data_IF_649852756814
#
_entry.id   IF_649852756814
#
_cell.length_a   1.000
_cell.length_b   1.000
_cell.length_c   1.000
_cell.angle_alpha   90.00
_cell.angle_beta   90.00
_cell.angle_gamma   90.00
#
_symmetry.space_group_name_H-M   'P 1'
#
loop_
_entity.id
_entity.type
_entity.pdbx_description
1 polymer ?
#
# COMPACT_ATOMS: atom_id res chain seq x y z
N UNK A 1 32.63 5.57 -5.19
CA UNK A 1 31.41 4.66 -4.35
C UNK A 1 30.65 4.34 -5.54
N UNK A 2 29.81 3.41 -5.86
CA UNK A 2 29.03 2.99 -6.97
C UNK A 2 27.35 3.33 -6.69
N UNK A 3 27.21 4.75 -7.30
CA UNK A 3 26.41 5.26 -7.19
C UNK A 3 25.20 4.32 -7.18
N UNK A 4 24.91 3.23 -7.88
CA UNK A 4 23.64 2.27 -8.06
C UNK A 4 23.64 2.05 -6.52
N UNK A 5 23.96 1.92 -5.57
CA UNK A 5 23.81 1.03 -4.21
C UNK A 5 23.03 2.49 -3.71
N UNK A 6 24.25 3.65 -3.50
CA UNK A 6 23.71 4.73 -2.74
C UNK A 6 22.16 4.97 -3.30
N UNK A 7 21.67 4.78 -4.17
CA UNK A 7 20.06 5.13 -5.15
C UNK A 7 19.58 4.13 -4.56
N UNK A 8 19.92 3.02 -4.61
CA UNK A 8 18.86 1.80 -3.76
C UNK A 8 18.75 1.98 -2.62
N UNK A 9 19.67 2.59 -1.34
CA UNK A 9 19.61 2.39 -0.14
C UNK A 9 18.76 3.91 0.05
N UNK A 10 18.65 5.12 -0.53
CA UNK A 10 18.09 5.77 -0.59
C UNK A 10 16.62 5.68 -1.02
N UNK A 11 16.27 4.81 -1.78
CA UNK A 11 14.71 4.43 -2.41
C UNK A 11 14.50 3.25 -1.34
N UNK A 12 14.96 2.83 -0.41
CA UNK A 12 14.50 1.83 0.33
C UNK A 12 14.33 2.58 1.70
N UNK A 13 14.60 3.63 2.10
CA UNK A 13 14.27 4.35 3.25
C UNK A 13 13.14 5.24 2.91
N UNK A 14 12.97 5.91 1.85
CA UNK A 14 12.28 6.57 1.22
C UNK A 14 10.67 5.52 1.28
N UNK A 15 11.17 4.38 0.37
CA UNK A 15 9.77 3.11 0.79
C UNK A 15 9.47 2.77 2.77
N UNK A 16 10.48 2.44 3.13
CA UNK A 16 10.08 2.45 4.61
C UNK A 16 9.35 3.72 5.37
N UNK A 17 10.14 4.52 5.28
CA UNK A 17 9.13 6.08 5.78
C UNK A 17 8.03 6.00 5.53
N UNK A 18 7.62 5.75 4.14
CA UNK A 18 6.31 5.97 3.76
C UNK A 18 5.11 4.99 4.39
N UNK A 19 5.56 3.67 4.81
CA UNK A 19 5.03 2.58 5.15
C UNK A 19 4.95 2.81 6.80
N UNK A 20 5.69 3.45 7.24
CA UNK A 20 5.68 3.93 8.61
C UNK A 20 4.76 5.28 8.83
N UNK A 21 4.64 6.24 8.18
CA UNK A 21 4.02 7.31 8.00
C UNK A 21 2.54 7.09 7.77
N UNK A 22 2.14 5.36 6.79
CA UNK A 22 0.84 4.93 6.64
C UNK A 22 0.26 3.95 7.72
N UNK A 23 1.17 3.56 8.36
CA UNK A 23 0.53 3.05 9.39
C UNK A 23 -0.42 3.84 10.72
N UNK A 24 -0.17 4.81 11.09
CA UNK A 24 -1.07 5.41 11.70
C UNK A 24 -2.35 5.51 11.20
N UNK A 25 -2.34 6.72 10.40
CA UNK A 25 -3.73 6.70 9.35
C UNK A 25 -4.65 5.74 9.31
N UNK A 26 -4.05 4.30 8.74
CA UNK A 26 -4.78 3.65 8.21
C UNK A 26 -5.22 2.88 9.69
N UNK A 27 -4.50 2.52 10.87
CA UNK A 27 -5.35 1.91 12.36
C UNK A 27 -6.57 3.01 12.66
N UNK A 28 -5.81 4.19 12.42
CA UNK A 28 -7.38 5.12 12.93
C UNK A 28 -8.67 5.32 12.17
N UNK A 29 -8.00 4.81 10.58
CA UNK A 29 -9.29 5.23 9.77
C UNK A 29 -10.23 3.33 10.21
N UNK A 30 -9.90 2.32 10.02
CA UNK A 30 -10.52 1.56 10.96
C UNK A 30 -11.06 1.67 12.10
N UNK A 31 -10.79 2.26 12.99
CA UNK A 31 -11.40 2.18 14.18
C UNK A 31 -12.17 3.57 14.44
N UNK A 32 -11.48 4.45 13.44
CA UNK A 32 -12.68 5.25 13.62
C UNK A 32 -14.39 5.20 12.95
N UNK A 33 -13.66 4.39 11.61
CA UNK A 33 -14.97 4.36 10.94
C UNK A 33 -15.96 3.20 11.46
N UNK A 34 -15.90 1.89 12.48
CA UNK A 34 -16.48 0.89 13.03
C UNK A 34 -17.17 1.65 14.27
N UNK A 35 -18.53 0.76 14.94
CA UNK A 35 -18.83 0.71 16.14
C UNK A 35 -18.14 0.22 17.16
N UNK A 36 -17.89 1.11 18.79
CA UNK A 36 -16.98 1.05 19.58
C UNK A 36 -17.42 -0.70 20.07
N UNK A 37 -18.68 -1.19 20.01
CA UNK A 37 -18.76 -3.01 20.39
C UNK A 37 -18.23 -3.82 19.17
N UNK A 38 -18.00 -3.21 17.74
CA UNK A 38 -17.62 -3.78 16.87
C UNK A 38 -15.65 -3.74 16.55
N UNK A 39 -15.46 -3.02 17.56
CA UNK A 39 -13.89 -2.81 17.41
C UNK A 39 -13.22 -3.60 17.32
N UNK A 40 -13.28 -4.59 18.03
CA UNK A 40 -12.72 -5.71 18.05
C UNK A 40 -12.30 -6.48 16.85
N UNK A 41 -13.73 -6.66 16.04
CA UNK A 41 -13.70 -7.20 14.65
C UNK A 41 -13.13 -6.52 13.77
N UNK A 42 -12.90 -4.88 13.98
CA UNK A 42 -11.79 -4.10 12.70
C UNK A 42 -10.80 -4.15 13.38
N UNK A 43 -10.17 -4.55 13.93
CA UNK A 43 -8.86 -4.65 14.44
C UNK A 43 -8.34 -6.07 14.12
N UNK A 44 -9.11 -7.38 14.16
CA UNK A 44 -9.10 -8.40 13.67
C UNK A 44 -9.37 -8.53 11.60
N UNK A 45 -9.51 -7.46 11.29
CA UNK A 45 -9.50 -7.79 9.86
C UNK A 45 -8.74 -6.80 9.29
N UNK A 46 -8.30 -5.26 9.84
CA UNK A 46 -7.29 -4.79 9.75
C UNK A 46 -5.70 -5.86 9.66
N UNK A 47 -5.25 -5.78 10.78
CA UNK A 47 -4.67 -7.01 10.90
C UNK A 47 -4.23 -8.24 10.21
N UNK A 48 -5.56 -9.29 10.15
CA UNK A 48 -5.13 -9.86 8.40
C UNK A 48 -4.79 -9.46 7.21
N UNK A 49 -5.75 -7.74 6.56
CA UNK A 49 -5.61 -7.29 5.39
C UNK A 49 -3.85 -7.14 5.63
N UNK A 50 -3.16 -6.03 6.63
CA UNK A 50 -1.82 -6.26 6.90
C UNK A 50 -0.50 -7.16 6.70
N UNK A 51 -1.28 -8.14 7.41
CA UNK A 51 -0.30 -9.45 7.12
C UNK A 51 -0.20 -10.50 6.09
N UNK A 52 -1.32 -10.16 5.22
CA UNK A 52 -1.79 -11.07 4.08
C UNK A 52 -1.05 -10.37 2.72
N UNK A 53 -1.54 -9.48 2.77
CA UNK A 53 -1.62 -8.64 1.54
C UNK A 53 -0.32 -8.80 1.17
N UNK A 54 0.89 -8.17 1.87
CA UNK A 54 1.96 -8.35 1.33
C UNK A 54 2.49 -9.43 1.05
N UNK A 55 2.24 -10.84 1.81
CA UNK A 55 2.32 -12.14 1.53
C UNK A 55 1.94 -12.43 -0.20
N UNK A 56 0.98 -12.05 -0.39
CA UNK A 56 0.36 -12.20 -1.71
C UNK A 56 0.92 -11.24 -2.73
N UNK A 57 1.70 -10.30 -2.51
CA UNK A 57 2.17 -9.37 -2.89
C UNK A 57 3.69 -9.46 -3.32
N UNK A 58 4.13 -10.27 -2.33
CA UNK A 58 5.86 -11.67 -2.21
C UNK A 58 5.81 -12.05 -3.23
N UNK A 59 4.83 -13.03 -3.20
CA UNK A 59 4.76 -14.23 -3.84
C UNK A 59 4.33 -13.79 -5.95
N UNK A 60 3.42 -13.46 -5.97
CA UNK A 60 3.26 -12.31 -7.41
C UNK A 60 4.43 -11.77 -7.98
N UNK A 61 5.20 -10.93 -7.23
CA UNK A 61 6.18 -10.36 -7.68
C UNK A 61 7.65 -10.90 -8.43
N UNK A 62 7.58 -12.19 -6.71
CA UNK A 62 8.61 -12.91 -6.66
C UNK A 62 8.55 -13.99 -7.63
N UNK A 63 7.32 -14.53 -8.13
CA UNK A 63 7.15 -15.28 -9.64
C UNK A 63 7.81 -14.94 -10.65
N UNK A 64 7.51 -13.55 -11.00
CA UNK A 64 8.00 -12.46 -12.27
C UNK A 64 9.41 -12.26 -12.09
N UNK A 65 9.94 -12.39 -10.97
CA UNK A 65 10.81 -11.77 -10.73
C UNK A 65 12.03 -12.90 -11.48
N UNK A 66 11.48 -14.21 -11.25
CA UNK A 66 12.27 -15.29 -12.01
C UNK A 66 12.07 -16.19 -13.28
N UNK A 67 10.74 -15.42 -13.56
CA UNK A 67 10.67 -15.69 -14.83
C UNK A 67 10.47 -14.89 -16.50
N UNK A 68 11.21 -13.55 -16.08
CA UNK A 68 11.67 -12.82 -16.97
C UNK A 68 10.12 -12.66 -18.07
N UNK A 69 9.37 -12.63 -17.59
CA UNK A 69 8.47 -12.54 -18.17
C UNK A 69 7.71 -10.56 -19.10
N UNK A 70 8.69 -10.11 -18.12
CA UNK A 70 8.73 -8.52 -18.99
C UNK A 70 9.75 -8.32 -19.38
N UNK A 71 10.91 -8.60 -19.58
CA UNK A 71 11.83 -8.87 -20.19
C UNK A 71 12.45 -7.88 -21.61
N UNK A 72 11.10 -8.10 -22.66
CA UNK A 72 10.87 -7.40 -23.90
C UNK A 72 11.29 -5.92 -24.30
N UNK A 73 10.95 -5.15 -23.23
CA UNK A 73 11.80 -3.97 -23.27
C UNK A 73 11.33 -3.20 -21.93
N UNK A 74 11.33 -2.03 -21.54
CA UNK A 74 11.09 -0.63 -20.73
C UNK A 74 11.16 0.51 -21.14
N UNK A 75 10.02 1.17 -20.66
CA UNK A 75 9.91 2.88 -20.43
C UNK A 75 11.57 3.10 -20.45
N UNK A 76 12.51 2.57 -19.93
CA UNK A 76 13.79 3.45 -19.34
C UNK A 76 14.84 3.14 -20.19
N UNK A 77 14.31 2.53 -21.53
CA UNK A 77 14.82 1.80 -22.76
C UNK A 77 16.02 0.43 -22.45
N UNK A 78 15.80 0.05 -21.55
CA UNK A 78 16.85 -1.11 -20.86
C UNK A 78 15.85 -2.10 -21.50
N UNK A 79 16.56 -3.67 -21.66
CA UNK A 79 16.31 -4.97 -22.31
C UNK A 79 16.53 -5.95 -21.51
N UNK A 80 16.19 -7.25 -21.37
CA UNK A 80 16.56 -8.14 -20.97
C UNK A 80 16.11 -8.41 -19.22
N UNK A 81 16.71 -8.62 -17.92
CA UNK A 81 17.09 -8.84 -16.93
C UNK A 81 16.67 -7.14 -16.31
N UNK A 82 17.53 -6.21 -16.39
CA UNK A 82 17.07 -5.17 -16.19
C UNK A 82 15.93 -4.11 -16.54
N UNK A 83 15.33 -5.20 -17.86
CA UNK A 83 13.72 -4.09 -17.72
C UNK A 83 12.61 -4.77 -17.42
N UNK A 84 13.15 -6.29 -16.93
CA UNK A 84 12.08 -7.03 -16.18
C UNK A 84 11.42 -6.67 -14.83
N UNK A 85 12.93 -5.88 -14.32
CA UNK A 85 13.19 -5.01 -13.06
C UNK A 85 11.80 -3.98 -13.32
N UNK A 86 12.65 -3.46 -14.25
CA UNK A 86 12.58 -1.94 -14.44
C UNK A 86 10.90 -1.87 -14.23
N UNK A 87 10.14 -3.00 -15.09
CA UNK A 87 8.99 -2.82 -15.23
C UNK A 87 7.55 -3.42 -14.07
N UNK A 88 8.54 -4.54 -13.44
CA UNK A 88 8.25 -4.74 -11.97
C UNK A 88 7.99 -3.99 -11.03
N UNK A 89 9.41 -3.02 -10.89
CA UNK A 89 8.87 -1.84 -10.38
C UNK A 89 8.06 -0.80 -10.14
N UNK A 90 7.76 -0.80 -11.41
CA UNK A 90 6.72 0.28 -12.29
C UNK A 90 5.24 0.10 -11.69
N UNK A 91 5.01 -1.58 -12.20
CA UNK A 91 3.93 -2.64 -11.68
C UNK A 91 3.31 -1.82 -10.18
N UNK A 92 4.63 -2.15 -9.60
CA UNK A 92 4.13 -1.84 -7.94
C UNK A 92 4.17 -0.63 -7.70
N UNK A 93 4.72 0.42 -8.37
CA UNK A 93 4.19 1.90 -8.31
C UNK A 93 3.07 2.30 -8.20
N UNK A 94 2.87 1.50 -9.75
CA UNK A 94 1.65 1.70 -9.94
C UNK A 94 0.21 1.53 -9.15
N UNK A 95 0.26 0.28 -8.85
CA UNK A 95 -0.77 -0.34 -7.62
C UNK A 95 -0.74 -0.18 -6.44
N UNK A 96 0.55 0.83 -6.02
CA UNK A 96 0.23 1.58 -4.64
C UNK A 96 -0.71 3.67 -5.13
N UNK A 97 -0.34 3.44 -6.55
CA UNK A 97 -0.88 4.53 -7.01
C UNK A 97 -2.71 4.17 -7.49
N UNK A 98 -3.07 3.45 -7.57
CA UNK A 98 -4.50 2.76 -7.19
C UNK A 98 -4.66 3.19 -6.42
N UNK A 99 -4.11 2.35 -5.18
CA UNK A 99 -4.52 2.30 -4.35
C UNK A 99 -4.80 3.57 -3.68
N UNK A 100 -3.96 4.41 -3.73
CA UNK A 100 -4.33 5.97 -3.43
C UNK A 100 -5.34 6.80 -4.05
N UNK A 101 -5.48 6.32 -5.46
CA UNK A 101 -6.69 6.55 -6.16
C UNK A 101 -8.31 6.09 -5.60
N UNK A 102 -7.98 4.93 -5.57
CA UNK A 102 -9.42 4.29 -4.09
C UNK A 102 -9.32 5.01 -3.07
N UNK A 103 -8.54 5.16 -2.34
CA UNK A 103 -8.68 5.68 -1.39
C UNK A 103 -9.28 7.31 -1.31
N UNK A 104 -9.11 8.23 -2.10
CA UNK A 104 -9.01 9.56 -2.21
C UNK A 104 -10.88 9.94 -2.79
N UNK A 105 -11.23 8.43 -3.89
CA UNK A 105 -12.71 8.22 -4.10
C UNK A 105 -13.43 7.98 -3.46
N UNK A 106 -13.03 6.87 -2.65
CA UNK A 106 -14.11 6.62 -1.47
C UNK A 106 -13.87 7.18 0.03
N UNK A 107 -12.86 8.38 0.18
CA UNK A 107 -12.73 8.92 1.65
C UNK A 107 -13.85 9.40 2.33
N UNK A 108 -14.75 10.24 1.13
CA UNK A 108 -16.08 10.94 1.54
C UNK A 108 -17.02 10.10 2.50
N UNK A 109 -17.30 8.88 1.57
CA UNK A 109 -17.60 7.81 1.91
C UNK A 109 -17.65 7.00 3.20
N UNK A 110 -16.06 7.11 3.33
CA UNK A 110 -15.21 6.64 4.94
C UNK A 110 -15.53 6.75 5.76
N UNK A 111 -15.77 8.60 5.70
CA UNK A 111 -15.71 9.26 6.84
C UNK A 111 -17.67 9.76 6.96
N UNK A 112 -17.86 9.65 5.81
CA UNK A 112 -19.77 10.29 6.44
C UNK A 112 -20.51 9.32 7.43
N UNK A 113 -20.08 7.89 8.40
CA UNK A 113 -20.83 7.71 8.92
C UNK A 113 -19.82 8.49 10.33
N UNK A 114 -18.83 8.49 10.14
CA UNK A 114 -17.86 9.01 11.92
C UNK A 114 -18.51 9.95 12.02
N UNK A 115 -19.09 11.11 11.26
CA UNK A 115 -20.21 12.36 11.42
C UNK A 115 -21.11 12.30 12.58
N UNK A 116 -22.07 11.10 12.37
CA UNK A 116 -22.78 10.40 12.60
C UNK A 116 -22.78 10.41 13.86
N UNK A 117 -21.84 9.30 14.04
CA UNK A 117 -21.66 9.00 15.54
C UNK A 117 -21.29 10.24 16.19
N UNK A 118 -20.84 10.92 15.98
CA UNK A 118 -20.45 12.69 17.04
C UNK A 118 -21.24 13.45 17.19
N UNK A 119 -22.45 13.42 16.12
CA UNK A 119 -23.37 13.65 17.04
C UNK A 119 -24.84 13.24 17.94
N UNK A 120 -24.78 12.16 17.61
CA UNK A 120 -25.54 10.94 18.29
C UNK A 120 -24.69 11.53 20.10
N UNK A 121 -23.80 11.35 20.50
CA UNK A 121 -22.76 11.03 21.49
C UNK A 121 -22.93 12.60 22.20
N UNK A 122 -22.76 13.73 21.43
CA UNK A 122 -23.01 14.71 21.83
C UNK A 122 -24.62 15.14 22.52
N UNK A 123 -25.14 14.57 21.74
CA UNK A 123 -26.93 14.89 21.99
C UNK A 123 -27.41 14.45 23.17
N UNK A 124 -26.47 13.61 23.99
CA UNK A 124 -26.74 12.66 25.22
C UNK A 124 -26.35 13.20 26.46
#
# INVERSE_FOLDING_TARGET
MNSGFVVLTLCACVFYAGCGLMYSPVVSTVLGTIEKDESGRGVGMNDLAMNVSPSIGIAIIGSLLGSNALAGGSITGATGTAANYANLLLIAAGTALLGLIVFFVFKKKIYEGNHALETEESAK
#
